data_IF_096716659799
#
_entry.id   IF_096716659799
#
_cell.length_a   1.000
_cell.length_b   1.000
_cell.length_c   1.000
_cell.angle_alpha   90.00
_cell.angle_beta   90.00
_cell.angle_gamma   90.00
#
_symmetry.space_group_name_H-M   'P 1'
#
loop_
_entity.id
_entity.type
_entity.pdbx_description
1 polymer ?
#
# COMPACT_ATOMS: atom_id res chain seq x y z
N UNK A 1 6.48 6.40 -11.94
CA UNK A 1 7.11 4.88 -12.35
C UNK A 1 7.61 4.92 -11.07
N UNK A 2 7.47 4.29 -9.94
CA UNK A 2 7.84 4.34 -8.17
C UNK A 2 8.39 3.06 -7.74
N UNK A 3 9.33 2.57 -7.10
CA UNK A 3 9.74 1.39 -7.02
C UNK A 3 8.61 1.32 -5.37
N UNK A 4 8.42 -0.09 -5.09
CA UNK A 4 7.89 -0.14 -4.18
C UNK A 4 8.78 -1.70 -3.81
N UNK A 5 8.92 -0.80 -2.24
CA UNK A 5 9.83 -1.80 -1.35
C UNK A 5 8.89 -2.17 0.02
N UNK A 6 8.62 -3.67 0.27
CA UNK A 6 7.86 -3.93 1.67
C UNK A 6 8.99 -3.76 2.74
N UNK A 7 8.52 -3.12 3.87
CA UNK A 7 9.51 -3.07 5.00
C UNK A 7 9.80 -4.30 5.65
N UNK A 8 10.73 -4.93 6.10
CA UNK A 8 11.18 -5.96 6.94
C UNK A 8 11.76 -5.73 8.21
N UNK A 9 11.57 -6.09 9.18
CA UNK A 9 11.74 -5.41 10.18
C UNK A 9 13.49 -5.95 10.66
N UNK A 10 14.42 -5.47 11.63
CA UNK A 10 15.21 -6.08 11.82
C UNK A 10 15.41 -7.61 12.26
N UNK A 11 14.03 -8.37 12.83
CA UNK A 11 14.25 -9.40 13.29
C UNK A 11 13.48 -10.37 12.07
N UNK A 12 13.75 -9.69 10.71
CA UNK A 12 12.85 -10.53 9.73
C UNK A 12 11.63 -10.83 9.42
N UNK A 13 10.88 -9.48 10.38
CA UNK A 13 9.50 -9.99 10.09
C UNK A 13 8.71 -9.00 8.72
N UNK A 14 7.66 -9.32 8.45
CA UNK A 14 7.61 -8.38 6.88
C UNK A 14 5.73 -8.42 6.77
N UNK A 15 5.68 -7.21 8.16
CA UNK A 15 4.36 -7.03 8.33
C UNK A 15 3.14 -6.74 7.36
N UNK A 16 3.73 -6.07 6.26
CA UNK A 16 2.83 -5.78 4.72
C UNK A 16 2.60 -7.34 4.14
N UNK A 17 3.33 -7.85 3.75
CA UNK A 17 3.47 -9.49 3.03
C UNK A 17 2.34 -10.21 4.20
N UNK A 18 2.66 -10.27 5.08
CA UNK A 18 2.27 -10.88 6.35
C UNK A 18 0.62 -10.71 6.22
N UNK A 19 0.32 -8.96 6.19
CA UNK A 19 -1.05 -8.74 6.33
C UNK A 19 -1.68 -9.11 5.12
N UNK A 20 -1.14 -8.98 4.28
CA UNK A 20 -1.33 -9.26 2.41
C UNK A 20 -1.98 -10.84 2.28
N UNK A 21 -1.09 -11.62 3.28
CA UNK A 21 -1.48 -13.09 3.12
C UNK A 21 -2.42 -13.62 4.10
N UNK A 22 -3.03 -13.08 5.07
CA UNK A 22 -3.86 -12.74 5.73
C UNK A 22 -5.52 -12.58 5.38
N UNK A 23 -5.43 -11.64 4.00
CA UNK A 23 -6.39 -11.03 3.36
C UNK A 23 -6.89 -12.50 2.72
N UNK A 24 -8.55 -12.42 2.47
CA UNK A 24 -9.57 -13.32 1.27
C UNK A 24 -9.26 -12.25 0.51
N UNK A 25 -9.30 -13.22 -1.16
CA UNK A 25 -8.87 -13.26 -2.37
C UNK A 25 -9.29 -11.33 -3.19
N UNK A 26 -10.16 -11.23 -2.65
CA UNK A 26 -11.22 -9.87 -2.87
C UNK A 26 -10.50 -8.82 -1.98
N UNK A 27 -10.41 -8.61 -0.61
CA UNK A 27 -9.39 -7.45 -0.42
C UNK A 27 -8.43 -7.41 -0.87
N UNK A 28 -7.63 -8.99 -0.99
CA UNK A 28 -6.45 -8.70 -1.04
C UNK A 28 -6.42 -8.53 -2.83
N UNK A 29 -6.72 -8.80 -3.83
CA UNK A 29 -6.81 -7.64 -5.17
C UNK A 29 -6.67 -6.90 -5.14
N UNK A 30 -7.80 -6.18 -4.61
CA UNK A 30 -7.88 -4.36 -4.29
C UNK A 30 -6.74 -3.94 -3.55
N UNK A 31 -6.03 -4.19 -2.77
CA UNK A 31 -4.89 -4.07 -2.44
C UNK A 31 -4.08 -3.83 -3.42
N UNK A 32 -3.85 -4.53 -3.83
CA UNK A 32 -2.32 -5.50 -4.89
C UNK A 32 -2.73 -4.06 -6.17
N UNK A 33 -3.76 -3.94 -6.91
CA UNK A 33 -4.47 -2.90 -7.69
C UNK A 33 -4.30 -1.32 -7.00
N UNK A 34 -4.31 -1.33 -5.75
CA UNK A 34 -4.33 0.32 -5.81
C UNK A 34 -2.76 0.01 -5.09
N UNK A 35 -1.86 -0.57 -4.99
CA UNK A 35 -0.14 -0.47 -5.24
C UNK A 35 0.01 -0.53 -6.45
N UNK A 36 -0.74 -0.98 -7.38
CA UNK A 36 0.33 -0.89 -8.69
C UNK A 36 -0.32 0.48 -9.28
N UNK A 37 -1.90 1.09 -8.86
CA UNK A 37 -1.90 2.01 -9.43
C UNK A 37 -0.70 3.51 -8.58
N UNK A 38 -0.28 3.26 -7.65
CA UNK A 38 0.65 3.95 -6.78
C UNK A 38 1.99 3.68 -7.74
N UNK A 39 2.68 2.80 -8.09
CA UNK A 39 3.62 2.55 -8.81
C UNK A 39 3.93 3.04 -10.24
N UNK A 40 2.90 2.85 -10.82
CA UNK A 40 2.68 3.33 -12.55
C UNK A 40 2.00 4.83 -12.50
N UNK A 41 1.37 5.31 -11.95
CA UNK A 41 0.98 6.87 -12.33
C UNK A 41 1.91 7.65 -11.78
N UNK A 42 2.23 8.61 -12.22
CA UNK A 42 3.13 10.12 -11.95
C UNK A 42 2.26 10.89 -10.91
N UNK A 43 1.18 10.72 -10.91
CA UNK A 43 0.06 11.31 -10.32
C UNK A 43 -0.89 10.67 -10.10
N UNK A 44 -1.09 10.43 -8.81
CA UNK A 44 -2.29 9.64 -8.16
C UNK A 44 -3.46 10.19 -7.55
N UNK A 45 -4.40 10.14 -7.72
CA UNK A 45 -5.75 10.67 -6.64
C UNK A 45 -5.53 10.40 -5.23
N UNK A 46 -5.57 11.91 -4.37
CA UNK A 46 -5.54 11.75 -3.13
C UNK A 46 -6.81 10.69 -2.44
N UNK A 47 -7.52 10.04 -2.99
CA UNK A 47 -8.29 9.06 -2.39
C UNK A 47 -7.63 7.49 -2.20
N UNK A 48 -6.31 7.31 -3.24
CA UNK A 48 -5.63 6.22 -3.17
C UNK A 48 -4.18 6.47 -2.03
N UNK A 49 -4.55 7.99 -2.30
CA UNK A 49 -3.23 8.11 -1.87
C UNK A 49 -2.45 9.46 -1.07
N UNK A 50 -2.26 9.46 -0.05
CA UNK A 50 -2.40 10.77 0.68
C UNK A 50 -1.20 11.22 1.20
N UNK A 51 -0.89 12.40 1.83
CA UNK A 51 0.03 12.56 2.63
C UNK A 51 -0.11 13.00 4.01
N UNK A 52 0.19 12.48 5.30
CA UNK A 52 -0.57 12.91 6.46
C UNK A 52 -0.04 14.17 7.16
N UNK A 53 -0.37 14.26 7.46
CA UNK A 53 -0.26 16.17 7.82
C UNK A 53 0.90 16.05 9.17
N UNK A 54 1.76 17.30 8.81
CA UNK A 54 2.63 16.88 10.16
C UNK A 54 3.62 15.67 9.95
N UNK A 55 3.79 15.03 9.02
CA UNK A 55 4.89 13.91 8.85
C UNK A 55 5.48 13.65 7.36
N UNK A 56 6.48 12.85 7.27
CA UNK A 56 6.68 12.49 6.17
C UNK A 56 6.32 11.32 5.82
N UNK A 57 5.29 10.60 6.18
CA UNK A 57 4.47 9.57 5.74
C UNK A 57 3.40 9.54 4.43
N UNK A 58 3.12 8.60 4.66
CA UNK A 58 2.12 8.78 3.01
C UNK A 58 0.84 7.63 3.45
N UNK A 59 0.08 7.11 3.37
CA UNK A 59 -1.16 6.31 3.42
C UNK A 59 -1.45 5.92 1.75
N UNK A 60 -1.80 4.91 1.82
CA UNK A 60 -2.23 4.19 0.76
C UNK A 60 -3.56 3.90 1.23
N UNK A 61 -4.25 4.28 0.29
CA UNK A 61 -6.39 4.03 1.04
C UNK A 61 -6.86 3.09 -0.38
N UNK A 62 -7.53 1.99 0.84
CA UNK A 62 -8.21 0.86 0.09
C UNK A 62 -9.61 1.02 0.28
N UNK A 63 -10.62 0.86 -0.67
CA UNK A 63 -12.18 0.85 0.13
C UNK A 63 -12.23 -0.55 0.04
N UNK A 64 -12.43 -0.81 1.36
CA UNK A 64 -13.13 -2.06 1.48
C UNK A 64 -14.87 -1.37 1.24
N UNK A 65 -15.49 -2.00 0.88
CA UNK A 65 -16.67 -2.05 0.65
C UNK A 65 -17.68 -2.60 1.34
#
# INVERSE_FOLDING_TARGET
MREIIFFETDFGNKPVEEFLAQLDSAPRAKVVRTLELVHEQQIVPAKFWKKLSGTDLWEVRVEYA
#
